data_IF_006926251664
#
_entry.id   IF_006926251664
#
_cell.length_a   1.000
_cell.length_b   1.000
_cell.length_c   1.000
_cell.angle_alpha   90.00
_cell.angle_beta   90.00
_cell.angle_gamma   90.00
#
_symmetry.space_group_name_H-M   'P 1'
#
loop_
_entity.id
_entity.type
_entity.pdbx_description
1 polymer ?
#
# COMPACT_ATOMS: atom_id res chain seq x y z
N UNK A 1 -72.16 14.59 -6.98
CA UNK A 1 -70.73 14.88 -7.20
C UNK A 1 -70.11 14.64 -5.85
N UNK A 2 -69.01 13.23 -5.90
CA UNK A 2 -67.62 13.63 -4.93
C UNK A 2 -67.21 12.26 -6.14
N UNK A 3 -65.92 12.34 -6.66
CA UNK A 3 -64.58 11.41 -7.30
C UNK A 3 -64.03 10.65 -6.32
N UNK A 4 -63.47 9.80 -6.48
CA UNK A 4 -62.73 8.98 -5.35
C UNK A 4 -60.94 9.92 -5.89
N UNK A 5 -60.55 10.29 -4.98
CA UNK A 5 -59.40 10.62 -5.02
C UNK A 5 -57.84 9.84 -5.12
N UNK A 6 -57.35 10.16 -6.15
CA UNK A 6 -56.12 8.54 -6.41
C UNK A 6 -55.17 9.65 -5.47
N UNK A 7 -54.27 9.17 -4.66
CA UNK A 7 -53.45 9.23 -4.19
C UNK A 7 -51.40 8.55 -5.22
N UNK A 8 -51.44 9.03 -6.12
CA UNK A 8 -50.18 8.93 -6.38
C UNK A 8 -49.12 8.74 -5.24
N UNK A 9 -48.23 7.70 -5.10
CA UNK A 9 -47.16 7.55 -4.52
C UNK A 9 -45.92 6.48 -5.37
N UNK A 10 -45.50 7.10 -5.64
CA UNK A 10 -43.75 6.52 -6.30
C UNK A 10 -43.18 6.23 -5.28
N UNK A 11 -43.54 5.10 -4.13
CA UNK A 11 -43.02 4.86 -3.46
C UNK A 11 -41.96 3.76 -3.21
N UNK A 12 -40.83 3.68 -2.66
CA UNK A 12 -39.73 2.65 -2.87
C UNK A 12 -40.13 1.66 -2.81
N UNK A 13 -39.53 0.50 -3.96
CA UNK A 13 -39.82 -0.94 -3.48
C UNK A 13 -39.46 -1.28 -1.87
N UNK A 14 -40.73 -2.40 -1.49
CA UNK A 14 -40.27 -3.33 -0.25
C UNK A 14 -39.26 -4.00 0.17
N UNK A 15 -38.68 -3.79 0.97
CA UNK A 15 -37.39 -4.37 1.18
C UNK A 15 -37.47 -5.88 1.55
N UNK A 16 -36.92 -6.32 0.49
CA UNK A 16 -36.52 -7.91 0.68
C UNK A 16 -35.83 -8.72 2.02
N UNK A 17 -36.83 -9.15 2.05
CA UNK A 17 -36.89 -10.02 3.21
C UNK A 17 -36.48 -11.41 3.45
N UNK A 18 -35.27 -11.75 4.02
CA UNK A 18 -34.87 -13.39 3.43
C UNK A 18 -34.60 -13.72 4.75
N UNK A 19 -34.70 -15.40 4.77
CA UNK A 19 -34.75 -16.02 6.22
C UNK A 19 -33.02 -16.74 6.19
N UNK A 20 -32.71 -16.52 7.16
CA UNK A 20 -31.44 -17.56 7.54
C UNK A 20 -31.62 -18.06 8.59
N UNK A 21 -30.89 -19.15 8.57
CA UNK A 21 -30.64 -20.22 9.84
C UNK A 21 -29.09 -19.30 10.30
N UNK A 22 -29.44 -19.81 11.91
CA UNK A 22 -28.30 -19.21 13.28
C UNK A 22 -27.01 -19.35 12.40
N UNK A 23 -26.66 -20.95 11.90
CA UNK A 23 -25.19 -20.84 11.07
C UNK A 23 -25.09 -20.45 10.03
N UNK A 24 -25.99 -19.84 8.92
CA UNK A 24 -25.48 -19.27 7.91
C UNK A 24 -25.65 -17.50 8.13
N UNK A 25 -26.29 -17.13 9.23
CA UNK A 25 -26.02 -15.87 9.55
C UNK A 25 -24.78 -15.20 10.58
N UNK A 26 -24.24 -16.45 10.77
CA UNK A 26 -22.92 -16.69 11.60
C UNK A 26 -21.60 -16.60 10.81
N UNK A 27 -22.27 -17.17 9.67
CA UNK A 27 -20.97 -17.62 8.44
C UNK A 27 -21.14 -16.44 7.79
N UNK A 28 -22.40 -15.24 7.20
CA UNK A 28 -23.03 -14.13 6.51
C UNK A 28 -21.60 -13.21 7.81
N UNK A 29 -21.92 -12.95 9.18
CA UNK A 29 -21.53 -11.70 9.56
C UNK A 29 -19.73 -11.95 9.53
N UNK A 30 -19.34 -13.36 9.94
CA UNK A 30 -17.70 -13.84 9.34
C UNK A 30 -17.39 -13.31 8.59
N UNK A 31 -18.06 -13.24 7.29
CA UNK A 31 -17.97 -13.05 5.87
C UNK A 31 -17.58 -11.18 5.45
N UNK A 32 -18.83 -10.70 6.17
CA UNK A 32 -18.85 -9.65 6.13
C UNK A 32 -17.57 -8.26 7.27
N UNK A 33 -16.93 -9.33 8.04
CA UNK A 33 -15.58 -8.53 8.67
C UNK A 33 -16.10 -7.03 8.65
N UNK A 34 -17.43 -6.94 9.76
CA UNK A 34 -17.23 -5.29 10.18
C UNK A 34 -18.47 -4.71 9.49
N UNK A 35 -18.69 -5.23 8.41
CA UNK A 35 -19.81 -4.75 7.66
C UNK A 35 -21.04 -5.09 7.79
N UNK A 36 -22.39 -4.42 7.85
CA UNK A 36 -23.50 -4.70 7.94
C UNK A 36 -24.14 -6.02 6.97
N UNK A 37 -24.20 -7.11 7.68
CA UNK A 37 -25.08 -8.26 6.32
C UNK A 37 -25.53 -7.77 5.29
N UNK A 38 -26.53 -6.88 5.47
CA UNK A 38 -27.19 -6.33 4.31
C UNK A 38 -26.46 -5.69 3.29
N UNK A 39 -25.23 -4.99 3.64
CA UNK A 39 -24.85 -4.29 2.65
C UNK A 39 -23.45 -5.61 2.05
N UNK A 40 -23.12 -6.22 2.69
CA UNK A 40 -22.65 -7.80 2.06
C UNK A 40 -23.16 -8.10 1.42
N UNK A 41 -24.17 -8.90 0.93
CA UNK A 41 -25.24 -9.40 0.45
C UNK A 41 -25.21 -8.21 -0.74
N UNK A 42 -25.92 -7.35 -0.68
CA UNK A 42 -26.01 -6.58 -1.88
C UNK A 42 -24.55 -6.46 -2.55
N UNK A 43 -23.42 -5.71 -1.74
CA UNK A 43 -22.03 -6.28 -2.95
C UNK A 43 -21.40 -7.31 -3.54
N UNK A 44 -21.69 -8.72 -2.68
CA UNK A 44 -22.35 -9.73 -3.25
C UNK A 44 -22.84 -10.34 -4.19
N UNK A 45 -23.87 -9.64 -4.19
CA UNK A 45 -25.30 -10.23 -5.42
C UNK A 45 -24.90 -9.36 -6.57
N UNK A 46 -24.60 -8.22 -6.73
CA UNK A 46 -24.21 -6.53 -7.63
C UNK A 46 -23.16 -6.33 -8.08
N UNK A 47 -22.10 -6.85 -7.55
CA UNK A 47 -20.76 -6.45 -8.26
C UNK A 47 -20.42 -8.00 -8.98
N UNK A 48 -20.59 -7.38 -10.24
CA UNK A 48 -20.36 -8.01 -11.31
C UNK A 48 -18.76 -8.37 -11.66
N UNK A 49 -17.90 -8.74 -10.60
CA UNK A 49 -16.58 -9.17 -11.21
C UNK A 49 -15.61 -8.06 -10.74
N UNK A 50 -15.99 -6.58 -10.79
CA UNK A 50 -15.23 -5.55 -10.96
C UNK A 50 -14.75 -5.86 -9.24
N UNK A 51 -14.77 -6.04 -8.19
CA UNK A 51 -14.51 -5.75 -7.22
C UNK A 51 -15.10 -6.93 -5.92
N UNK A 52 -14.06 -8.13 -5.72
CA UNK A 52 -13.87 -8.65 -4.50
C UNK A 52 -14.66 -7.35 -3.23
N UNK A 53 -15.77 -8.11 -2.63
CA UNK A 53 -15.92 -7.14 -1.71
C UNK A 53 -14.13 -6.82 -0.50
N UNK A 54 -14.01 -5.67 -0.86
CA UNK A 54 -12.75 -5.35 0.43
C UNK A 54 -13.33 -5.15 1.71
N UNK A 55 -12.84 -7.00 2.02
CA UNK A 55 -12.88 -7.05 3.54
C UNK A 55 -12.21 -6.04 4.23
N UNK A 56 -12.47 -4.57 4.92
CA UNK A 56 -12.07 -4.28 5.26
C UNK A 56 -11.22 -4.31 6.59
N UNK A 57 -9.97 -5.31 6.54
CA UNK A 57 -9.33 -5.58 7.56
C UNK A 57 -9.05 -4.44 8.14
N UNK A 58 -9.98 -3.89 8.94
CA UNK A 58 -9.11 -2.98 9.86
C UNK A 58 -9.13 -3.32 11.28
N UNK A 59 -8.32 -4.15 11.28
CA UNK A 59 -7.52 -4.77 12.37
C UNK A 59 -6.54 -4.36 13.01
N UNK A 60 -6.46 -4.38 14.03
CA UNK A 60 -5.89 -3.54 15.31
C UNK A 60 -3.78 -3.31 14.44
N UNK A 61 -3.73 -4.49 13.89
CA UNK A 61 -2.43 -4.59 13.12
C UNK A 61 -2.15 -3.46 11.75
N UNK A 62 -3.16 -3.05 11.30
CA UNK A 62 -3.39 -1.80 10.27
C UNK A 62 -2.82 -0.28 10.87
N UNK A 63 -3.23 -0.53 12.31
CA UNK A 63 -2.83 0.98 12.55
C UNK A 63 -1.76 0.97 13.52
N UNK A 64 -1.30 -0.03 14.00
CA UNK A 64 0.04 -0.70 14.27
C UNK A 64 1.28 -0.36 13.39
N UNK A 65 0.98 -1.04 11.90
CA UNK A 65 1.66 -0.77 10.10
C UNK A 65 1.43 0.48 9.94
N UNK A 66 0.71 1.22 9.82
CA UNK A 66 0.53 2.72 9.63
C UNK A 66 1.08 3.82 11.00
N UNK A 67 1.12 2.89 12.13
CA UNK A 67 2.33 4.21 13.19
C UNK A 67 3.35 3.51 12.97
N UNK A 68 3.85 2.81 12.62
CA UNK A 68 5.61 2.28 11.95
C UNK A 68 5.88 3.01 11.25
N UNK A 69 5.33 3.01 9.78
CA UNK A 69 5.03 4.08 8.52
C UNK A 69 5.29 5.44 8.98
N UNK A 70 4.72 5.64 9.66
CA UNK A 70 4.63 7.50 9.73
C UNK A 70 5.75 7.45 10.95
N UNK A 71 6.51 6.87 11.90
CA UNK A 71 7.61 7.06 12.52
C UNK A 71 8.82 6.95 11.52
N UNK A 72 8.75 6.08 10.41
CA UNK A 72 10.15 5.82 9.55
C UNK A 72 10.09 7.23 8.80
N UNK A 73 8.88 7.55 8.33
CA UNK A 73 8.47 8.77 7.83
C UNK A 73 9.58 9.81 8.10
N UNK A 74 9.22 9.90 9.79
CA UNK A 74 9.50 11.28 10.75
C UNK A 74 10.96 11.03 11.17
N UNK A 75 11.51 9.52 10.42
CA UNK A 75 13.14 9.40 11.11
C UNK A 75 13.90 10.30 10.47
N UNK A 76 13.71 10.74 9.29
CA UNK A 76 14.28 11.18 8.63
C UNK A 76 16.02 10.48 7.75
N UNK A 77 15.47 9.35 7.95
CA UNK A 77 16.30 8.48 7.07
C UNK A 77 17.13 8.94 5.71
N UNK A 78 16.74 9.33 5.17
CA UNK A 78 16.89 9.43 3.58
C UNK A 78 17.67 11.36 4.19
N UNK A 79 17.54 12.21 5.09
CA UNK A 79 18.78 12.73 5.17
C UNK A 79 19.36 12.77 5.44
N UNK A 80 19.80 11.72 6.56
CA UNK A 80 21.19 10.97 7.04
C UNK A 80 21.90 10.54 5.99
N UNK A 81 21.10 9.93 4.81
CA UNK A 81 22.10 8.94 4.09
C UNK A 81 22.48 10.23 3.08
N UNK A 82 21.40 10.81 2.66
CA UNK A 82 22.24 11.93 2.03
C UNK A 82 24.05 12.77 2.24
N UNK A 83 23.45 12.83 4.21
CA UNK A 83 24.92 13.76 4.54
C UNK A 83 25.85 12.64 4.44
N UNK A 84 25.65 11.34 4.49
CA UNK A 84 26.72 10.41 4.79
C UNK A 84 27.27 10.28 3.74
N UNK A 85 26.54 10.12 2.20
CA UNK A 85 26.80 10.06 1.42
C UNK A 85 27.96 11.38 0.85
N UNK A 86 27.36 12.56 1.33
CA UNK A 86 28.44 14.07 0.92
C UNK A 86 29.37 13.73 1.84
N UNK A 87 29.67 12.96 2.91
CA UNK A 87 30.69 13.10 3.80
C UNK A 87 31.51 12.06 3.17
N UNK A 88 31.23 10.72 3.06
CA UNK A 88 31.98 9.70 1.63
C UNK A 88 32.66 10.44 0.35
N UNK A 89 32.03 11.30 -0.21
CA UNK A 89 32.11 12.00 -1.66
C UNK A 89 33.30 13.10 -1.21
N UNK A 90 33.12 13.65 0.10
CA UNK A 90 34.08 14.44 0.37
C UNK A 90 35.05 14.29 1.29
N UNK A 91 35.72 13.02 1.67
CA UNK A 91 36.65 12.44 1.55
C UNK A 91 36.51 12.74 3.85
N UNK A 92 35.25 13.17 4.24
CA UNK A 92 35.40 13.25 5.27
C UNK A 92 34.85 12.02 6.16
N UNK A 93 33.97 11.72 5.63
CA UNK A 93 34.16 9.78 5.90
C UNK A 93 34.93 8.53 4.84
N UNK A 94 35.58 7.84 5.88
CA UNK A 94 36.61 7.01 5.49
C UNK A 94 35.55 5.75 5.48
N UNK A 95 35.54 5.22 4.33
CA UNK A 95 34.97 3.82 3.97
C UNK A 95 35.76 3.08 3.31
N UNK A 96 35.72 2.14 4.20
CA UNK A 96 36.99 1.22 4.02
C UNK A 96 35.75 -0.15 2.84
N UNK A 97 36.20 -1.38 2.34
CA UNK A 97 35.48 -1.75 1.43
C UNK A 97 34.80 -2.76 2.19
N UNK A 98 34.96 -2.75 3.65
CA UNK A 98 34.53 -3.71 4.93
C UNK A 98 33.30 -3.09 4.92
N UNK A 99 33.21 -1.78 5.02
CA UNK A 99 32.36 -0.64 5.63
C UNK A 99 31.44 -0.38 4.77
N UNK A 100 31.90 -0.79 3.06
CA UNK A 100 31.36 -0.22 2.16
C UNK A 100 30.21 -1.42 2.34
N UNK A 101 30.68 -2.65 2.21
CA UNK A 101 29.92 -3.65 2.43
C UNK A 101 28.57 -3.75 3.39
N UNK A 102 29.08 -3.61 4.93
CA UNK A 102 28.18 -3.45 5.27
C UNK A 102 26.56 -2.48 5.20
N UNK A 103 27.41 -1.16 4.66
CA UNK A 103 26.49 -0.24 4.56
C UNK A 103 25.25 -0.40 3.04
N UNK A 104 26.22 -1.54 2.75
CA UNK A 104 25.43 -1.69 0.93
C UNK A 104 24.08 -3.18 1.43
N UNK A 105 24.77 -3.87 2.72
CA UNK A 105 23.84 -4.72 3.67
C UNK A 105 22.49 -4.09 3.77
N UNK A 106 23.39 -2.99 4.61
CA UNK A 106 22.01 -2.49 5.78
C UNK A 106 20.79 -1.30 4.82
N UNK A 107 21.58 -0.77 3.43
CA UNK A 107 20.35 -0.64 2.83
C UNK A 107 19.57 -1.46 2.10
N UNK A 108 20.08 -2.41 1.80
CA UNK A 108 19.31 -3.72 1.26
C UNK A 108 17.79 -4.12 2.53
N UNK A 109 18.76 -4.64 3.95
CA UNK A 109 17.88 -4.87 4.83
C UNK A 109 16.21 -3.98 5.04
N UNK A 110 16.92 -2.41 4.65
CA UNK A 110 15.93 -1.56 5.22
C UNK A 110 15.19 -1.73 3.46
N UNK A 111 15.17 -2.06 2.55
CA UNK A 111 14.95 -1.96 1.58
C UNK A 111 14.10 -3.19 1.50
N UNK A 112 14.31 -4.10 2.06
CA UNK A 112 13.42 -5.60 2.50
C UNK A 112 12.22 -5.10 3.42
N UNK A 113 12.48 -4.32 4.15
CA UNK A 113 11.49 -4.00 5.23
C UNK A 113 10.49 -3.63 5.10
N UNK A 114 10.81 -2.32 4.34
CA UNK A 114 9.50 -1.61 3.67
C UNK A 114 8.72 -2.37 3.39
N UNK A 115 9.25 -3.31 1.97
CA UNK A 115 9.00 -4.13 0.71
C UNK A 115 7.93 -4.98 1.75
N UNK A 116 8.28 -5.63 2.14
CA UNK A 116 7.25 -6.53 3.28
C UNK A 116 6.26 -6.15 4.25
N UNK A 117 6.16 -4.91 4.37
CA UNK A 117 5.75 -3.68 5.12
C UNK A 117 4.47 -2.91 4.43
N UNK A 118 4.98 -2.44 2.81
CA UNK A 118 3.79 -2.56 2.30
C UNK A 118 2.79 -3.77 1.69
N UNK A 119 4.22 -5.07 1.34
CA UNK A 119 2.92 -6.32 1.38
C UNK A 119 2.01 -6.57 1.94
N UNK A 120 2.31 -6.07 3.71
CA UNK A 120 1.25 -6.69 4.57
C UNK A 120 0.35 -5.48 4.73
N UNK A 121 0.35 -4.37 3.92
CA UNK A 121 -0.87 -3.08 3.60
C UNK A 121 -1.50 -3.64 2.54
N UNK A 122 -1.53 -4.22 1.75
CA UNK A 122 -1.70 -4.70 0.73
C UNK A 122 -1.86 -3.59 -0.58
N UNK A 123 -0.20 -3.16 -0.52
CA UNK A 123 -0.28 -2.39 -1.49
C UNK A 123 1.22 -3.28 -2.16
N UNK A 124 1.67 -2.39 -3.69
CA UNK A 124 2.11 -2.97 -4.22
C UNK A 124 3.79 -1.88 -3.79
N UNK A 125 4.63 -2.79 -3.31
CA UNK A 125 6.36 -2.28 -3.24
C UNK A 125 6.19 -1.11 -4.43
N UNK A 126 6.98 0.08 -4.07
CA UNK A 126 7.27 1.04 -5.18
C UNK A 126 8.37 0.47 -5.96
N UNK A 127 7.41 -0.39 -7.25
CA UNK A 127 9.28 -0.35 -8.32
C UNK A 127 10.37 0.85 -8.32
N UNK A 128 11.34 0.04 -7.99
CA UNK A 128 12.76 1.19 -7.94
C UNK A 128 12.32 1.73 -9.61
N UNK A 129 11.66 3.21 -9.16
CA UNK A 129 11.57 4.04 -10.23
C UNK A 129 12.36 4.96 -10.19
N UNK A 130 13.23 5.65 -11.60
CA UNK A 130 14.06 6.54 -11.45
C UNK A 130 15.62 7.20 -10.84
N UNK A 131 14.99 7.04 -9.59
CA UNK A 131 16.14 7.54 -8.17
C UNK A 131 17.16 5.91 -8.86
N UNK A 132 17.01 4.83 -8.71
CA UNK A 132 17.54 3.99 -8.62
C UNK A 132 18.47 3.57 -9.94
N UNK A 133 17.62 4.03 -10.95
CA UNK A 133 18.29 3.92 -12.39
C UNK A 133 19.52 5.31 -12.20
N UNK A 134 18.54 6.54 -11.52
CA UNK A 134 19.82 7.81 -11.54
C UNK A 134 21.19 7.13 -11.09
N UNK A 135 20.70 6.77 -9.97
CA UNK A 135 22.40 6.01 -9.06
C UNK A 135 22.55 5.50 -9.36
N UNK A 136 22.59 3.98 -10.25
CA UNK A 136 23.27 3.33 -11.22
C UNK A 136 23.38 4.04 -12.21
N UNK A 137 23.34 4.68 -12.58
CA UNK A 137 23.62 5.80 -14.16
C UNK A 137 24.91 6.93 -13.62
N UNK A 138 24.31 7.24 -12.25
CA UNK A 138 25.70 7.89 -11.54
C UNK A 138 26.73 7.56 -10.83
N UNK A 139 26.21 6.65 -11.09
CA UNK A 139 27.77 5.47 -10.04
C UNK A 139 28.82 4.48 -10.95
N UNK A 140 27.97 4.80 -12.34
CA UNK A 140 29.16 4.22 -13.69
C UNK A 140 30.19 5.47 -13.66
N UNK A 141 31.26 5.37 -13.75
CA UNK A 141 32.32 6.21 -13.71
C UNK A 141 32.12 6.83 -15.32
N UNK A 142 32.40 7.82 -15.90
CA UNK A 142 32.52 8.37 -17.48
C UNK A 142 33.83 7.58 -17.74
N UNK A 143 33.80 6.67 -18.27
CA UNK A 143 34.92 5.60 -18.77
C UNK A 143 34.59 5.55 -20.29
N UNK A 144 35.31 6.14 -20.74
CA UNK A 144 35.58 6.35 -22.63
C UNK A 144 34.49 6.71 -23.40
N UNK A 145 34.39 7.84 -24.62
CA UNK A 145 35.62 7.55 -25.24
C UNK A 145 36.28 9.10 -25.34
N UNK A 146 37.65 9.09 -24.82
CA UNK A 146 38.57 9.93 -26.12
C UNK A 146 39.05 8.94 -26.74
N UNK A 147 38.95 9.36 -28.73
CA UNK A 147 39.47 8.82 -29.70
C UNK A 147 38.60 8.66 -31.01
N UNK A 148 39.23 9.46 -31.50
CA UNK A 148 38.80 9.66 -33.34
C UNK A 148 38.92 10.62 -33.71
N UNK A 149 39.78 10.99 -34.27
CA UNK A 149 40.50 12.10 -35.08
C UNK A 149 40.31 11.57 -36.66
N UNK A 150 39.88 12.16 -37.36
CA UNK A 150 40.06 12.95 -39.03
C UNK A 150 39.93 13.78 -39.88
#
# INVERSE_FOLDING_TARGET
MSAPSQKTEAGRPAPVSIRFSESERAALAARAGGQPVSAYIREVLFCDGQGQPRVRQDGPDRQLHGRVLAMLGKSGLATSLQSMALMAATGVLYVDEETEMYLRRACEDVRELRDLLMRSLGKEPPQPTSAEEAFRNAAEPASRVKNGGH
#
